data_IF_911604094288
#
_entry.id   IF_911604094288
#
_cell.length_a   1.000
_cell.length_b   1.000
_cell.length_c   1.000
_cell.angle_alpha   90.00
_cell.angle_beta   90.00
_cell.angle_gamma   90.00
#
_symmetry.space_group_name_H-M   'P 1'
#
loop_
_entity.id
_entity.type
_entity.pdbx_description
1 polymer ?
#
# COMPACT_ATOMS: atom_id res chain seq x y z
N UNK A 1 -1.06 -18.88 10.90
CA UNK A 1 -0.57 -17.69 12.05
C UNK A 1 -0.98 -17.55 12.71
N UNK A 2 -0.85 -17.64 13.70
CA UNK A 2 -1.66 -16.67 14.64
C UNK A 2 -1.09 -14.87 14.70
N UNK A 3 -1.75 -13.98 14.38
CA UNK A 3 -0.69 -12.10 14.64
C UNK A 3 -1.64 -12.13 15.99
N UNK A 4 -1.03 -12.03 16.80
CA UNK A 4 -0.91 -11.49 18.63
C UNK A 4 -1.44 -10.01 18.09
N UNK A 5 -1.85 -9.65 19.64
CA UNK A 5 -2.35 -8.36 19.38
C UNK A 5 -1.80 -7.64 19.44
N UNK A 6 0.06 -7.69 19.55
CA UNK A 6 1.28 -6.42 19.93
C UNK A 6 2.00 -6.27 18.56
N UNK A 7 1.23 -6.63 17.54
CA UNK A 7 2.40 -7.16 16.26
C UNK A 7 1.70 -5.58 15.32
N UNK A 8 0.99 -4.91 15.67
CA UNK A 8 0.95 -3.61 14.98
C UNK A 8 -0.11 -4.31 13.31
N UNK A 9 -0.65 -4.86 13.50
CA UNK A 9 -1.53 -5.48 12.43
C UNK A 9 -3.01 -4.70 11.92
N UNK A 10 -2.43 -3.66 10.65
CA UNK A 10 -3.68 -3.01 10.56
C UNK A 10 -4.57 -3.90 9.79
N UNK A 11 -5.83 -3.03 10.17
CA UNK A 11 -7.36 -3.60 10.07
C UNK A 11 -7.57 -3.14 8.35
N UNK A 12 -8.17 -3.46 7.40
CA UNK A 12 -9.01 -2.76 6.57
C UNK A 12 -7.63 -2.62 5.33
N UNK A 13 -7.19 -3.74 4.73
CA UNK A 13 -5.78 -3.61 4.05
C UNK A 13 -6.68 -3.94 2.65
N UNK A 14 -5.61 -3.37 1.34
CA UNK A 14 -5.79 -3.88 0.00
C UNK A 14 -6.16 -5.71 -0.15
N UNK A 15 -6.96 -6.27 -0.77
CA UNK A 15 -6.92 -7.01 -1.45
C UNK A 15 -7.17 -7.48 -2.71
N UNK A 16 -6.86 -8.26 -3.64
CA UNK A 16 -7.04 -8.66 -5.01
C UNK A 16 -7.01 -9.94 -5.03
N UNK A 17 -8.10 -10.36 -6.35
CA UNK A 17 -7.88 -11.92 -7.37
C UNK A 17 -7.05 -11.39 -8.33
N UNK A 18 -6.23 -12.41 -8.16
CA UNK A 18 -5.52 -12.41 -9.39
C UNK A 18 -5.74 -13.30 -10.68
N UNK A 19 -6.36 -14.29 -10.03
CA UNK A 19 -7.49 -15.06 -11.06
C UNK A 19 -8.17 -15.82 -10.29
N UNK A 20 -8.76 -17.29 -10.70
CA UNK A 20 -9.60 -17.85 -10.13
C UNK A 20 -8.95 -18.41 -8.99
N UNK A 21 -7.83 -18.73 -8.64
CA UNK A 21 -7.56 -19.40 -7.48
C UNK A 21 -6.63 -18.82 -7.04
N UNK A 22 -6.27 -17.61 -7.55
CA UNK A 22 -4.23 -16.87 -6.43
C UNK A 22 -4.92 -15.65 -5.91
N UNK A 23 -5.27 -15.33 -4.37
CA UNK A 23 -5.79 -14.01 -3.97
C UNK A 23 -4.37 -13.23 -3.38
N UNK A 24 -4.71 -11.93 -3.38
CA UNK A 24 -3.84 -11.13 -2.74
C UNK A 24 -4.19 -10.28 -1.30
N UNK A 25 -3.63 -10.50 -0.85
CA UNK A 25 -3.98 -9.41 0.62
C UNK A 25 -2.78 -8.83 0.80
N UNK A 26 -2.74 -7.31 0.93
CA UNK A 26 -1.67 -5.88 1.42
C UNK A 26 -2.44 -5.44 2.79
N UNK A 27 -1.20 -5.76 3.85
CA UNK A 27 -1.27 -5.17 4.77
C UNK A 27 0.41 -4.44 5.49
N UNK A 28 0.06 -4.16 6.63
CA UNK A 28 1.50 -4.16 7.62
C UNK A 28 0.92 -4.48 8.44
N UNK A 29 2.43 -5.48 9.59
CA UNK A 29 2.43 -5.64 10.79
C UNK A 29 4.09 -5.64 10.85
N UNK A 30 4.41 -5.57 12.37
CA UNK A 30 5.45 -6.10 12.74
C UNK A 30 6.75 -6.92 12.08
N UNK A 31 7.82 -7.02 11.56
CA UNK A 31 8.80 -7.84 11.46
C UNK A 31 9.26 -8.57 12.56
N UNK A 32 9.94 -9.12 12.99
CA UNK A 32 10.93 -9.92 13.98
C UNK A 32 11.35 -8.66 14.83
N UNK A 33 11.77 -8.27 14.08
CA UNK A 33 12.29 -6.83 14.72
C UNK A 33 11.06 -5.87 15.82
N UNK A 34 9.97 -6.14 15.98
CA UNK A 34 9.26 -5.12 16.29
C UNK A 34 8.92 -3.99 15.23
N UNK A 35 9.27 -3.89 13.90
CA UNK A 35 9.24 -2.83 13.33
C UNK A 35 7.83 -3.12 11.96
N UNK A 36 6.74 -1.97 12.35
CA UNK A 36 5.82 -2.51 11.15
C UNK A 36 6.57 -2.22 9.75
N UNK A 37 6.22 -3.05 8.95
CA UNK A 37 6.39 -3.69 7.37
C UNK A 37 5.35 -4.13 6.60
N UNK A 38 5.24 -3.26 5.45
CA UNK A 38 4.26 -3.76 4.66
C UNK A 38 4.50 -5.24 3.98
N UNK A 39 3.54 -5.81 4.30
CA UNK A 39 3.33 -7.20 3.50
C UNK A 39 2.47 -7.21 2.08
N UNK A 40 2.51 -8.75 1.39
CA UNK A 40 1.69 -8.70 0.23
C UNK A 40 2.27 -10.65 0.89
N UNK A 41 0.58 -10.80 1.14
CA UNK A 41 0.59 -12.54 1.31
C UNK A 41 -0.68 -12.91 0.10
N UNK A 42 0.02 -14.06 -0.84
CA UNK A 42 -0.48 -14.69 -1.57
C UNK A 42 -1.23 -16.11 -1.18
N UNK A 43 -2.52 -16.29 -1.59
CA UNK A 43 -3.49 -17.09 -0.81
C UNK A 43 -3.63 -18.26 -2.32
N UNK A 44 -3.23 -19.39 -2.37
CA UNK A 44 -3.95 -20.47 -3.34
C UNK A 44 -5.17 -21.03 -2.68
N UNK A 45 -5.79 -20.64 -3.16
CA UNK A 45 -7.49 -20.97 -2.63
C UNK A 45 -8.15 -22.56 -3.19
N UNK A 46 -6.78 -22.85 -3.79
CA UNK A 46 -7.37 -24.72 -4.26
C UNK A 46 -6.48 -25.38 -3.07
N UNK A 47 -5.31 -25.46 -2.74
CA UNK A 47 -4.68 -25.90 -2.02
C UNK A 47 -4.45 -25.35 -0.68
N UNK A 48 -4.82 -24.05 -0.32
CA UNK A 48 -4.58 -23.20 0.85
C UNK A 48 -3.18 -23.57 1.29
N UNK A 49 -2.55 -23.14 0.60
CA UNK A 49 -0.84 -22.58 0.43
C UNK A 49 -0.97 -21.01 0.19
N UNK A 50 -0.31 -20.84 1.28
CA UNK A 50 0.61 -19.34 1.26
C UNK A 50 1.95 -18.68 1.22
N UNK A 51 2.11 -17.57 0.52
CA UNK A 51 3.21 -16.98 0.23
C UNK A 51 3.27 -15.74 0.76
N UNK A 52 3.98 -15.12 1.67
CA UNK A 52 4.04 -14.10 2.20
C UNK A 52 5.47 -13.35 2.08
N UNK A 53 5.71 -12.06 1.34
CA UNK A 53 6.36 -10.97 0.87
C UNK A 53 6.68 -9.97 1.50
N UNK A 54 7.43 -10.27 2.19
CA UNK A 54 8.09 -8.39 3.02
C UNK A 54 8.41 -7.52 1.54
N UNK A 55 7.33 -6.38 2.28
CA UNK A 55 7.72 -5.43 0.61
C UNK A 55 8.68 -3.80 0.93
N UNK A 56 8.71 -3.79 2.52
CA UNK A 56 9.82 -2.60 3.11
C UNK A 56 10.40 -3.15 3.82
N UNK A 57 11.42 -2.90 3.93
CA UNK A 57 12.45 -2.82 4.86
C UNK A 57 12.90 -1.82 5.64
N UNK A 58 12.11 -1.27 6.61
CA UNK A 58 11.84 -0.12 7.22
C UNK A 58 12.79 0.27 8.14
N UNK A 59 13.63 0.52 8.81
CA UNK A 59 14.56 0.51 10.44
C UNK A 59 13.78 1.35 11.17
N UNK A 60 12.71 1.84 10.72
CA UNK A 60 12.08 3.04 11.79
C UNK A 60 10.39 2.40 12.60
N UNK A 61 10.48 2.35 13.90
CA UNK A 61 9.40 1.35 14.37
C UNK A 61 8.43 2.51 14.28
N UNK A 62 7.31 2.35 14.72
CA UNK A 62 5.76 2.80 15.45
C UNK A 62 5.11 2.23 15.71
N UNK A 63 3.93 2.50 17.07
CA UNK A 63 3.07 1.62 17.32
C UNK A 63 1.80 2.23 17.23
N UNK A 64 0.90 1.10 16.71
CA UNK A 64 -0.63 1.48 16.39
C UNK A 64 -1.55 1.59 17.66
N UNK A 65 -0.98 1.52 18.51
CA UNK A 65 -1.58 1.48 20.22
C UNK A 65 -0.94 2.67 20.71
N UNK A 66 -1.67 3.46 19.88
CA UNK A 66 -1.54 5.21 20.36
C UNK A 66 -2.55 5.56 20.80
N UNK A 67 -2.88 6.58 22.28
CA UNK A 67 -3.75 7.62 22.77
C UNK A 67 -4.03 8.66 21.94
N UNK A 68 -4.58 8.58 20.47
CA UNK A 68 -5.67 9.33 19.84
C UNK A 68 -4.97 10.67 18.64
N UNK A 69 -3.51 10.99 18.76
CA UNK A 69 -2.85 11.90 17.97
C UNK A 69 -1.49 11.37 17.21
N UNK A 70 -1.35 9.86 17.17
CA UNK A 70 -0.12 9.94 16.46
C UNK A 70 -0.45 9.31 14.61
N UNK A 71 0.08 10.04 13.52
CA UNK A 71 -0.13 9.53 12.34
C UNK A 71 0.93 8.50 11.86
N UNK A 72 0.27 8.07 11.47
CA UNK A 72 1.10 6.14 10.78
C UNK A 72 2.24 7.08 10.23
N UNK A 73 3.11 6.79 9.96
CA UNK A 73 4.19 7.00 9.55
C UNK A 73 4.00 6.04 7.46
N UNK A 74 3.37 5.17 7.64
CA UNK A 74 3.06 4.00 6.33
C UNK A 74 1.23 4.28 6.17
N UNK A 75 0.90 4.03 5.23
CA UNK A 75 -0.35 3.84 5.00
C UNK A 75 -0.86 2.87 5.20
N UNK A 76 -2.15 2.51 4.88
CA UNK A 76 -3.09 1.05 4.43
C UNK A 76 -2.61 1.08 2.74
N UNK A 77 -2.12 -0.34 2.85
CA UNK A 77 -1.78 -0.64 0.81
C UNK A 77 -2.80 -0.98 0.62
N UNK A 78 -2.89 -0.57 -0.86
CA UNK A 78 -3.90 -1.27 -2.00
C UNK A 78 -2.79 -2.33 -2.74
N UNK A 79 -3.52 -3.58 -2.95
CA UNK A 79 -2.88 -4.01 -4.03
C UNK A 79 -4.11 -4.21 -5.17
N UNK A 80 -3.11 -4.51 -6.36
CA UNK A 80 -3.88 -5.09 -7.67
C UNK A 80 -3.09 -5.27 -8.70
N UNK A 81 -3.33 -6.02 -9.83
CA UNK A 81 -2.91 -6.16 -10.80
C UNK A 81 -2.35 -5.58 -11.93
N UNK A 82 -1.67 -4.90 -12.18
CA UNK A 82 -1.31 -4.21 -13.62
C UNK A 82 -0.62 -4.93 -14.93
N UNK A 83 -1.46 -5.25 -15.87
CA UNK A 83 -0.74 -6.24 -16.87
C UNK A 83 -0.56 -7.52 -16.34
N UNK A 84 0.49 -8.36 -16.29
CA UNK A 84 0.70 -9.59 -15.75
C UNK A 84 1.06 -9.40 -14.17
N UNK A 85 1.38 -8.04 -13.65
CA UNK A 85 2.20 -8.34 -12.51
C UNK A 85 1.53 -7.64 -11.58
N UNK A 86 1.55 -8.34 -10.49
CA UNK A 86 1.01 -7.87 -9.31
C UNK A 86 1.64 -6.39 -8.28
N UNK A 87 0.95 -5.61 -8.11
CA UNK A 87 1.41 -4.22 -7.40
C UNK A 87 0.69 -4.23 -6.37
N UNK A 88 1.47 -3.48 -5.12
CA UNK A 88 1.54 -3.11 -3.83
C UNK A 88 1.50 -1.64 -4.22
N UNK A 89 0.58 -0.55 -3.97
CA UNK A 89 0.28 0.71 -3.36
C UNK A 89 0.47 1.15 -2.29
N UNK A 90 1.36 1.95 -1.92
CA UNK A 90 1.37 2.66 0.03
C UNK A 90 1.91 3.75 -0.14
N UNK A 91 1.90 4.97 1.04
CA UNK A 91 2.42 5.78 1.11
C UNK A 91 3.29 5.54 2.17
N UNK A 92 4.74 5.86 2.28
CA UNK A 92 5.62 5.80 3.38
C UNK A 92 6.84 6.67 2.94
N UNK A 93 6.72 7.39 3.90
CA UNK A 93 7.68 9.08 4.65
C UNK A 93 6.85 10.20 3.69
N UNK A 94 5.41 10.21 3.72
CA UNK A 94 4.61 10.79 3.18
C UNK A 94 4.58 10.84 1.18
N UNK A 95 5.09 10.24 1.41
CA UNK A 95 5.43 9.77 -0.66
C UNK A 95 4.62 8.75 -1.18
N UNK A 96 4.24 8.73 -2.38
CA UNK A 96 2.96 7.19 -2.45
C UNK A 96 4.26 6.51 -3.30
N UNK A 97 4.35 5.43 -3.12
CA UNK A 97 5.33 4.47 -3.55
C UNK A 97 4.60 3.11 -3.91
N UNK A 98 5.17 2.76 -5.08
CA UNK A 98 4.45 1.45 -5.47
C UNK A 98 5.90 0.10 -5.72
N UNK A 99 5.18 -0.88 -5.19
CA UNK A 99 6.29 -2.10 -5.17
C UNK A 99 5.55 -3.23 -6.41
N UNK A 100 6.34 -3.81 -6.86
CA UNK A 100 5.91 -5.04 -8.09
C UNK A 100 7.07 -5.91 -8.45
N UNK A 101 6.31 -6.80 -8.35
CA UNK A 101 7.13 -8.44 -8.71
C UNK A 101 7.38 -8.10 -10.28
N UNK A 102 9.15 -8.16 -9.92
CA UNK A 102 9.83 -8.73 -11.40
C UNK A 102 10.13 -10.21 -11.54
N UNK A 103 10.05 -11.12 -10.84
CA UNK A 103 10.39 -12.19 -11.43
C UNK A 103 9.72 -13.21 -9.64
N UNK A 104 9.58 -14.77 -9.57
CA UNK A 104 9.27 -15.34 -8.77
C UNK A 104 10.07 -14.75 -7.32
N UNK A 105 9.50 -13.76 -6.26
CA UNK A 105 9.42 -13.24 -5.40
C UNK A 105 10.30 -12.33 -5.00
N UNK A 106 11.05 -11.72 -6.65
CA UNK A 106 11.61 -10.29 -6.33
C UNK A 106 10.90 -9.14 -6.34
N UNK A 107 10.83 -8.29 -5.37
CA UNK A 107 10.23 -7.34 -5.24
C UNK A 107 11.28 -5.81 -5.64
N UNK A 108 10.61 -4.97 -6.74
CA UNK A 108 11.11 -3.86 -6.84
C UNK A 108 9.67 -2.29 -6.78
N UNK A 109 10.95 -1.31 -5.75
CA UNK A 109 9.72 -0.62 -5.30
C UNK A 109 10.24 0.88 -6.20
N UNK A 110 8.90 1.31 -6.41
CA UNK A 110 9.36 2.92 -7.32
C UNK A 110 8.89 3.84 -6.47
N UNK A 111 8.99 5.19 -6.25
CA UNK A 111 8.12 6.24 -5.98
C UNK A 111 7.35 6.58 -6.93
N UNK A 112 6.63 6.67 -7.27
CA UNK A 112 5.16 7.30 -7.98
C UNK A 112 4.59 8.55 -7.71
N UNK A 113 5.07 9.09 -6.60
CA UNK A 113 4.63 10.54 -6.07
C UNK A 113 5.60 11.13 -5.46
N UNK A 114 6.41 12.07 -5.27
CA UNK A 114 7.74 12.89 -4.42
C UNK A 114 6.81 13.43 -3.61
N UNK A 115 5.61 14.35 -3.91
CA UNK A 115 5.30 15.51 -3.08
C UNK A 115 5.01 14.92 -1.64
N UNK A 116 5.14 15.88 -0.44
CA UNK A 116 4.19 15.60 0.75
C UNK A 116 2.50 15.59 0.39
N UNK A 117 2.12 14.33 0.55
CA UNK A 117 0.73 13.54 0.89
C UNK A 117 0.30 13.84 2.18
N UNK A 118 1.52 14.10 3.09
CA UNK A 118 0.73 14.08 4.83
C UNK A 118 0.51 12.57 5.37
N UNK A 119 -0.94 12.47 5.78
CA UNK A 119 -1.30 10.98 6.00
C UNK A 119 -2.62 10.63 4.85
N UNK A 120 -2.38 11.23 3.50
CA UNK A 120 -2.85 10.12 2.33
C UNK A 120 -2.22 8.54 2.09
N UNK A 121 -3.98 8.07 1.70
CA UNK A 121 -3.79 6.74 2.09
C UNK A 121 -4.25 6.37 0.17
N UNK A 122 -3.99 5.49 -0.46
CA UNK A 122 -3.45 4.96 -1.48
C UNK A 122 -5.57 5.02 -2.35
N UNK A 123 -5.95 6.08 -3.11
CA UNK A 123 -6.87 5.38 -3.70
C UNK A 123 -7.45 5.17 -5.38
N UNK A 124 -7.27 3.74 -5.75
CA UNK A 124 -7.40 3.42 -6.88
C UNK A 124 -8.21 3.61 -7.72
N UNK A 125 -8.55 4.08 -8.78
CA UNK A 125 -9.56 4.01 -9.52
C UNK A 125 -9.22 2.39 -10.90
N UNK A 126 -10.54 1.71 -10.24
CA UNK A 126 -10.56 0.24 -11.12
C UNK A 126 -10.71 0.70 -12.08
N UNK A 127 -11.31 1.69 -12.85
CA UNK A 127 -12.30 1.67 -13.97
C UNK A 127 -10.86 1.71 -15.31
N UNK A 128 -9.91 1.68 -15.33
CA UNK A 128 -9.36 1.61 -16.03
C UNK A 128 -7.78 0.85 -16.14
N UNK A 129 -7.46 0.09 -14.98
CA UNK A 129 -6.63 -1.13 -14.78
C UNK A 129 -6.66 -2.13 -16.02
N UNK A 130 -8.00 -2.45 -16.37
CA UNK A 130 -8.03 -3.24 -17.72
C UNK A 130 -7.43 -2.67 -18.58
N UNK A 131 -7.27 -1.43 -19.34
CA UNK A 131 -6.95 -0.95 -19.99
C UNK A 131 -5.17 -0.62 -19.73
N UNK A 132 -4.61 -1.33 -18.78
CA UNK A 132 -3.22 -1.29 -18.63
C UNK A 132 -2.85 0.04 -17.64
N UNK A 133 -4.22 0.89 -17.06
CA UNK A 133 -3.69 2.21 -16.57
C UNK A 133 -4.16 2.05 -15.24
N UNK A 134 -3.26 2.06 -14.47
CA UNK A 134 -3.24 2.71 -12.64
C UNK A 134 -3.33 4.22 -12.37
N UNK A 135 -4.29 4.53 -12.35
CA UNK A 135 -4.97 5.50 -11.88
C UNK A 135 -5.18 6.19 -10.32
N UNK A 136 -4.67 6.97 -9.83
CA UNK A 136 -4.54 7.40 -8.67
C UNK A 136 -5.54 8.64 -7.97
N UNK A 137 -6.39 8.59 -7.48
CA UNK A 137 -7.00 9.63 -6.75
C UNK A 137 -5.97 10.21 -5.52
N UNK A 138 -5.40 11.57 -5.83
CA UNK A 138 -4.61 12.07 -4.80
C UNK A 138 -5.09 13.83 -4.15
N UNK A 139 -4.88 13.24 -3.32
CA UNK A 139 -5.23 14.48 -2.28
C UNK A 139 -4.33 14.63 -0.90
N UNK A 140 -3.53 15.91 -0.82
CA UNK A 140 -2.61 15.88 0.46
C UNK A 140 -3.45 16.03 1.73
N UNK A 141 -3.37 15.26 2.70
CA UNK A 141 -4.19 15.31 4.37
C UNK A 141 -3.48 15.39 5.12
N UNK A 142 -4.51 16.10 6.16
CA UNK A 142 -3.29 16.37 7.50
C UNK A 142 -4.30 16.20 8.57
N UNK A 143 -3.93 15.33 10.30
CA UNK A 143 -4.25 15.13 10.70
C UNK A 143 -4.74 16.22 11.91
N UNK A 144 -5.93 16.17 12.14
CA UNK A 144 -6.48 17.55 13.61
C UNK A 144 -6.11 18.88 13.01
N UNK A 145 -6.57 19.55 11.58
CA UNK A 145 -6.12 20.74 11.10
C UNK A 145 -7.35 21.56 10.93
N UNK A 146 -8.19 22.32 11.73
CA UNK A 146 -9.07 23.24 11.30
C UNK A 146 -8.68 24.17 10.42
N UNK A 147 -8.01 24.15 9.44
CA UNK A 147 -7.42 24.87 8.24
C UNK A 147 -7.23 24.18 7.00
N UNK A 148 -8.13 23.74 6.48
CA UNK A 148 -7.89 23.84 5.08
C UNK A 148 -8.34 24.76 4.49
N UNK A 149 -7.00 25.64 4.62
CA UNK A 149 -6.36 26.32 3.72
C UNK A 149 -6.06 25.61 2.12
N UNK A 150 -7.13 25.54 1.59
CA UNK A 150 -7.24 25.52 0.25
C UNK A 150 -6.47 25.86 -0.73
N UNK A 151 -4.87 24.80 -0.28
CA UNK A 151 -4.24 24.72 -1.71
C UNK A 151 -4.95 23.49 -2.78
N UNK A 152 -5.62 24.32 -2.20
CA UNK A 152 -6.53 23.96 -3.73
C UNK A 152 -5.60 24.05 -4.96
N UNK A 153 -4.25 23.36 -5.62
CA UNK A 153 -3.30 23.11 -6.02
C UNK A 153 -4.21 22.21 -6.47
N UNK A 154 -5.29 22.28 -7.64
CA UNK A 154 -6.48 21.35 -8.27
C UNK A 154 -5.63 20.41 -8.95
N UNK A 155 -4.56 19.32 -8.52
CA UNK A 155 -4.39 18.53 -9.69
C UNK A 155 -5.66 17.89 -9.73
N UNK A 156 -6.37 18.22 -9.97
CA UNK A 156 -7.83 17.47 -9.84
C UNK A 156 -7.35 16.66 -11.75
N UNK A 157 -6.27 15.51 -11.65
CA UNK A 157 -5.87 14.80 -12.55
C UNK A 157 -5.59 13.62 -12.20
N UNK A 158 -5.84 12.10 -13.28
CA UNK A 158 -5.23 10.94 -12.99
C UNK A 158 -3.83 11.47 -12.59
N UNK A 159 -3.48 10.87 -11.36
CA UNK A 159 -1.29 10.52 -12.04
C UNK A 159 -1.44 9.12 -12.71
N UNK A 160 -1.51 9.00 -14.37
CA UNK A 160 -1.46 8.02 -15.29
C UNK A 160 0.00 7.36 -14.94
N UNK A 161 0.12 6.28 -14.55
CA UNK A 161 1.36 5.52 -14.46
C UNK A 161 0.97 4.57 -15.62
N UNK A 162 1.91 4.14 -16.95
CA UNK A 162 1.17 2.74 -17.91
C UNK A 162 2.99 2.12 -17.98
N UNK A 163 2.41 1.32 -17.34
CA UNK A 163 3.57 -0.03 -17.33
C UNK A 163 4.55 0.64 -16.42
N UNK A 164 5.48 -0.63 -15.88
CA UNK A 164 6.80 -0.41 -15.14
C UNK A 164 7.54 -1.33 -16.12
N UNK A 165 8.19 -0.65 -17.01
CA UNK A 165 9.49 -1.13 -17.89
C UNK A 165 10.47 -2.13 -17.09
#
# INVERSE_FOLDING_TARGET
MCIGPDQNLVNQGGGWMQDLHTYWIGYFKNDQGGIPQIYATEFNLRNGEQKTHQITHRTLGFNMLGRGTQTWPISRPVVFKLGATMVVAYREEQRLMASYIVSEGVWKTVELFADNLGNYEPILDYTRLESGVATFYIQSSFQGGRYARNCCRSFFGPSIFTGFD
#
